data_IF_711017188098
#
_entry.id   IF_711017188098
#
_cell.length_a   1.000
_cell.length_b   1.000
_cell.length_c   1.000
_cell.angle_alpha   90.00
_cell.angle_beta   90.00
_cell.angle_gamma   90.00
#
_symmetry.space_group_name_H-M   'P 1'
#
loop_
_entity.id
_entity.type
_entity.pdbx_description
1 polymer ?
#
# COMPACT_ATOMS: atom_id res chain seq x y z
N UNK A 1 10.20 -13.48 0.82
CA UNK A 1 9.74 -12.50 -0.55
C UNK A 1 9.29 -11.67 0.90
N UNK A 2 9.95 -10.34 1.22
CA UNK A 2 10.10 -8.88 1.64
C UNK A 2 8.61 -7.99 0.94
N UNK A 3 7.89 -7.45 1.32
CA UNK A 3 6.88 -6.61 0.72
C UNK A 3 6.44 -5.39 1.49
N UNK A 4 6.95 -3.84 0.95
CA UNK A 4 6.79 -3.07 1.69
C UNK A 4 5.25 -2.13 1.78
N UNK A 5 4.36 -2.09 1.97
CA UNK A 5 3.13 -1.48 1.87
C UNK A 5 2.56 -0.33 3.07
N UNK A 6 2.10 0.45 1.88
CA UNK A 6 2.16 1.90 2.51
C UNK A 6 0.44 2.95 1.91
N UNK A 7 0.03 3.68 2.35
CA UNK A 7 -0.95 4.16 1.97
C UNK A 7 -1.50 5.71 2.30
N UNK A 8 -2.55 5.96 1.72
CA UNK A 8 -2.74 7.71 2.01
C UNK A 8 -1.59 8.55 2.09
N UNK A 9 -0.81 8.67 1.20
CA UNK A 9 0.70 9.41 1.03
C UNK A 9 -0.13 11.10 0.95
N UNK A 10 -1.14 11.26 0.29
CA UNK A 10 -2.31 12.71 0.41
C UNK A 10 -0.58 14.26 -0.20
N UNK A 11 -0.25 13.61 -1.40
CA UNK A 11 1.36 14.46 -1.06
C UNK A 11 2.02 15.00 -0.44
N UNK A 12 2.26 14.35 0.73
CA UNK A 12 3.00 14.70 1.45
C UNK A 12 4.84 14.19 1.26
N UNK A 13 5.33 15.00 0.59
CA UNK A 13 6.48 14.22 0.44
C UNK A 13 7.63 13.99 1.18
N UNK A 14 7.75 14.94 2.07
CA UNK A 14 8.90 14.59 3.03
C UNK A 14 8.70 12.85 3.74
N UNK A 15 6.86 12.48 4.22
CA UNK A 15 6.81 11.02 4.69
C UNK A 15 7.21 10.05 3.25
N UNK A 16 6.88 10.43 1.83
CA UNK A 16 6.80 9.91 0.60
C UNK A 16 8.19 9.73 0.94
N UNK A 17 9.23 10.48 1.21
CA UNK A 17 10.96 10.07 0.92
C UNK A 17 11.19 9.03 2.38
N UNK A 18 10.42 9.66 3.53
CA UNK A 18 10.90 8.62 4.47
C UNK A 18 10.63 7.15 4.19
N UNK A 19 9.52 7.01 3.83
CA UNK A 19 8.87 5.80 3.61
C UNK A 19 9.94 4.83 1.94
N UNK A 20 10.37 5.90 1.37
CA UNK A 20 11.09 5.38 0.04
C UNK A 20 12.78 4.57 0.57
N UNK A 21 13.89 5.85 1.85
CA UNK A 21 14.63 5.30 2.29
C UNK A 21 14.75 4.04 3.02
N UNK A 22 13.37 4.19 3.77
CA UNK A 22 13.00 3.14 4.27
C UNK A 22 12.85 1.52 4.31
N UNK A 23 12.21 1.79 2.97
CA UNK A 23 12.20 0.49 2.05
C UNK A 23 13.21 -0.06 1.23
N UNK A 24 13.56 0.71 0.56
CA UNK A 24 15.11 0.87 0.32
C UNK A 24 16.29 0.12 1.08
N UNK A 25 16.34 0.43 2.16
CA UNK A 25 17.01 0.23 3.71
C UNK A 25 16.88 -1.22 3.88
N UNK A 26 15.22 -1.56 3.86
CA UNK A 26 15.09 -3.07 4.16
C UNK A 26 15.02 -3.96 2.79
N UNK A 27 15.75 -3.69 2.16
CA UNK A 27 15.42 -4.30 0.29
C UNK A 27 14.38 -5.03 0.13
N UNK A 28 13.30 -4.46 0.53
CA UNK A 28 11.62 -5.09 0.01
C UNK A 28 11.82 -5.26 -1.06
N UNK A 29 11.15 -6.64 -2.02
CA UNK A 29 11.46 -6.93 -3.56
C UNK A 29 10.03 -6.09 -4.34
N UNK A 30 8.89 -5.86 -3.94
CA UNK A 30 7.62 -5.31 -4.17
C UNK A 30 7.73 -4.02 -3.13
N UNK A 31 6.57 -3.51 -3.27
CA UNK A 31 6.25 -1.83 -2.87
C UNK A 31 4.76 -1.98 -2.92
N UNK A 32 3.85 -1.74 -2.41
CA UNK A 32 2.46 -1.66 -2.72
C UNK A 32 1.69 -0.50 -2.15
N UNK A 33 1.25 0.37 -3.25
CA UNK A 33 0.27 1.28 -2.73
C UNK A 33 -0.88 1.36 -2.32
N UNK A 34 -2.06 1.05 -1.54
CA UNK A 34 -3.09 1.01 -1.53
C UNK A 34 -4.20 2.25 -1.64
N UNK A 35 -3.56 3.42 -2.53
CA UNK A 35 -4.59 4.17 -2.69
C UNK A 35 -3.85 5.99 -2.06
N UNK A 36 -4.78 6.74 -2.54
CA UNK A 36 -4.73 8.04 -1.90
C UNK A 36 -3.44 8.23 -2.60
N UNK A 37 -2.79 9.18 -3.40
CA UNK A 37 -1.25 9.42 -3.97
C UNK A 37 -2.23 11.17 -4.01
N UNK A 38 -3.32 11.40 -4.25
CA UNK A 38 -3.72 12.87 -4.73
C UNK A 38 -2.83 13.43 -6.09
N UNK A 39 -1.93 13.84 -6.14
CA UNK A 39 -1.54 14.02 -7.61
C UNK A 39 -0.21 13.62 -7.99
N UNK A 40 0.20 13.70 -9.50
CA UNK A 40 0.96 12.97 -10.31
C UNK A 40 2.23 13.85 -9.77
N UNK A 41 2.83 15.12 -9.27
CA UNK A 41 3.88 15.26 -8.55
C UNK A 41 4.90 13.92 -7.68
N UNK A 42 2.99 14.17 -6.65
CA UNK A 42 4.16 13.41 -5.52
C UNK A 42 4.03 11.77 -6.06
N UNK A 43 3.53 11.53 -6.71
CA UNK A 43 3.61 9.93 -7.05
C UNK A 43 5.12 10.00 -8.03
N UNK A 44 5.26 10.76 -8.41
CA UNK A 44 6.82 10.88 -9.28
C UNK A 44 8.14 10.67 -8.30
N UNK A 45 7.80 10.67 -6.71
CA UNK A 45 8.86 10.46 -5.79
C UNK A 45 9.23 8.91 -5.97
N UNK A 46 8.32 8.04 -5.71
CA UNK A 46 7.86 6.81 -5.81
C UNK A 46 8.95 6.44 -6.75
N UNK A 47 8.65 6.85 -8.00
CA UNK A 47 10.06 6.12 -8.86
C UNK A 47 11.49 6.28 -8.07
N UNK A 48 11.76 6.68 -7.18
CA UNK A 48 12.80 6.07 -6.73
C UNK A 48 13.24 4.93 -5.71
N UNK A 49 11.99 4.45 -5.81
CA UNK A 49 11.82 3.10 -5.29
C UNK A 49 13.07 2.01 -6.10
N UNK A 50 13.55 0.83 -5.36
CA UNK A 50 14.26 -0.02 -5.77
C UNK A 50 13.47 -1.19 -6.44
N UNK A 51 12.31 -1.06 -5.25
CA UNK A 51 11.27 -2.40 -5.48
C UNK A 51 10.27 -2.48 -6.37
N UNK A 52 9.91 -2.84 -7.00
CA UNK A 52 8.86 -3.29 -7.95
C UNK A 52 7.55 -2.67 -7.43
N UNK A 53 7.34 -1.72 -8.01
CA UNK A 53 5.87 -0.79 -7.44
C UNK A 53 4.42 -1.46 -7.74
N UNK A 54 3.48 -1.74 -7.22
CA UNK A 54 1.95 -2.40 -7.62
C UNK A 54 1.80 -1.26 -6.61
N UNK A 55 0.49 -0.43 -7.49
CA UNK A 55 -0.44 0.61 -6.58
C UNK A 55 -1.90 0.03 -6.72
N UNK A 56 -2.98 0.71 -6.62
CA UNK A 56 -4.70 0.99 -7.03
C UNK A 56 -4.67 2.42 -6.17
N UNK A 57 -5.75 2.48 -7.26
CA UNK A 57 -6.36 4.20 -6.90
C UNK A 57 -6.93 4.38 -5.30
N UNK A 58 -7.23 5.05 -4.96
CA UNK A 58 -7.69 5.90 -3.23
C UNK A 58 -9.15 6.21 -4.20
N UNK A 59 -10.00 7.01 -3.11
CA UNK A 59 -10.98 7.83 -3.60
C UNK A 59 -10.70 9.06 -3.81
N UNK A 60 -9.87 9.88 -3.52
CA UNK A 60 -8.93 10.76 -3.52
C UNK A 60 -7.85 11.25 -4.50
N UNK A 61 -7.77 9.83 -5.54
CA UNK A 61 -6.82 9.67 -6.56
C UNK A 61 -8.09 10.11 -8.07
N UNK A 62 -8.42 11.46 -8.43
CA UNK A 62 -8.81 12.04 -9.33
C UNK A 62 -8.42 12.07 -10.42
N UNK A 63 -6.93 12.51 -10.66
CA UNK A 63 -6.17 13.12 -11.86
C UNK A 63 -5.82 12.05 -12.43
N UNK A 64 -6.03 10.97 -12.73
CA UNK A 64 -5.85 9.27 -12.92
C UNK A 64 -4.78 9.37 -14.33
N UNK A 65 -5.29 10.26 -14.99
CA UNK A 65 -4.32 10.30 -16.27
C UNK A 65 -3.27 10.53 -16.16
N UNK A 66 -3.02 11.91 -15.06
CA UNK A 66 -1.40 12.33 -14.85
C UNK A 66 -0.63 11.10 -14.19
N UNK A 67 -1.81 10.38 -13.00
CA UNK A 67 -0.96 9.53 -12.47
C UNK A 67 -0.57 8.18 -13.14
N UNK A 68 -1.58 8.06 -14.22
CA UNK A 68 -1.02 6.81 -14.88
C UNK A 68 0.00 7.49 -15.87
N UNK A 69 0.64 8.42 -16.23
CA UNK A 69 1.62 9.15 -17.02
C UNK A 69 3.07 8.88 -16.30
N UNK A 70 2.37 9.05 -15.50
CA UNK A 70 4.21 8.46 -14.36
C UNK A 70 4.66 7.24 -14.49
N UNK A 71 3.35 6.24 -13.62
CA UNK A 71 3.42 4.92 -13.44
C UNK A 71 2.22 4.18 -13.87
N UNK A 72 2.81 3.41 -15.05
CA UNK A 72 1.14 2.43 -15.71
C UNK A 72 0.91 1.65 -14.97
N UNK A 73 1.76 1.16 -13.79
CA UNK A 73 1.32 0.31 -12.59
C UNK A 73 0.31 0.27 -11.65
N UNK A 74 -0.52 1.04 -11.74
CA UNK A 74 -1.41 1.85 -10.96
C UNK A 74 -2.99 0.94 -11.48
N UNK A 75 -3.79 0.41 -10.39
CA UNK A 75 -4.81 -0.44 -10.71
C UNK A 75 -6.17 -0.02 -10.28
N UNK A 76 -7.42 -0.02 -10.77
CA UNK A 76 -9.04 0.06 -10.20
C UNK A 76 -9.04 -1.15 -9.27
N UNK A 77 -9.31 -0.75 -7.63
CA UNK A 77 -9.54 -1.50 -6.92
C UNK A 77 -10.88 -1.94 -7.64
N UNK A 78 -11.26 -3.76 -6.75
CA UNK A 78 -10.41 -4.39 -5.83
C UNK A 78 -9.40 -4.75 -7.03
N UNK A 79 -7.86 -5.27 -6.85
CA UNK A 79 -6.98 -5.53 -7.41
C UNK A 79 -6.20 -7.17 -6.83
N UNK A 80 -6.60 -8.14 -7.30
CA UNK A 80 -6.00 -9.41 -7.67
C UNK A 80 -4.23 -9.47 -7.55
N UNK A 81 -3.71 -9.93 -7.29
CA UNK A 81 -1.76 -10.21 -7.41
C UNK A 81 -1.65 -11.33 -6.91
N UNK A 82 -0.93 -12.14 -7.68
CA UNK A 82 -0.27 -13.59 -7.00
C UNK A 82 0.99 -13.52 -6.82
N UNK A 83 1.43 -13.65 -5.92
CA UNK A 83 2.95 -13.39 -5.74
C UNK A 83 3.31 -14.44 -5.21
N UNK A 84 4.38 -15.34 -5.26
CA UNK A 84 5.06 -16.54 -4.96
C UNK A 84 3.92 -17.35 -4.54
N UNK A 85 3.44 -17.82 -5.41
CA UNK A 85 2.14 -18.57 -4.57
C UNK A 85 1.47 -18.44 -3.76
N UNK A 86 1.10 -17.01 -3.63
CA UNK A 86 0.04 -16.60 -2.07
C UNK A 86 -0.80 -15.30 -3.27
N UNK A 87 -2.04 -15.39 -2.69
CA UNK A 87 -3.28 -14.50 -3.25
C UNK A 87 -3.37 -13.53 -2.43
N UNK A 88 -2.86 -12.38 -3.00
CA UNK A 88 -3.30 -11.12 -2.27
C UNK A 88 -4.49 -10.15 -3.07
N UNK A 89 -5.28 -9.85 -2.02
CA UNK A 89 -6.21 -8.75 -2.84
C UNK A 89 -6.15 -7.61 -2.17
N UNK A 90 -6.01 -6.22 -2.69
CA UNK A 90 -5.95 -4.85 -2.24
C UNK A 90 -6.85 -4.17 -2.66
N UNK A 91 -7.66 -3.24 -2.09
CA UNK A 91 -8.73 -2.40 -2.26
C UNK A 91 -8.33 -1.01 -1.40
N UNK A 92 -8.91 -0.03 -1.26
CA UNK A 92 -8.69 1.07 -0.57
C UNK A 92 -9.62 0.92 0.54
N UNK A 93 -10.46 1.22 0.28
CA UNK A 93 -11.92 0.87 0.84
C UNK A 93 -12.43 -0.29 1.37
N UNK A 94 -12.50 -0.97 2.62
CA UNK A 94 -12.48 -2.32 2.59
C UNK A 94 -13.82 -2.90 2.61
N UNK A 95 -14.59 -1.73 2.76
CA UNK A 95 -16.23 -1.88 2.47
C UNK A 95 -16.58 -1.98 1.25
N UNK A 96 -15.60 -2.03 0.21
CA UNK A 96 -16.03 -2.01 -1.32
C UNK A 96 -15.73 -3.43 -1.22
N UNK A 97 -15.07 -4.39 -0.75
CA UNK A 97 -14.77 -6.09 -0.97
C UNK A 97 -16.15 -6.82 -0.85
N UNK A 98 -16.73 -7.60 -1.67
CA UNK A 98 -18.23 -8.32 -1.78
C UNK A 98 -17.00 -9.28 -0.54
N UNK A 99 -18.11 -10.43 0.03
CA UNK A 99 -17.67 -11.77 0.47
C UNK A 99 -16.69 -12.62 0.20
N UNK A 100 -17.00 -12.76 -1.39
CA UNK A 100 -16.61 -13.60 -2.49
C UNK A 100 -15.55 -12.86 -2.85
N UNK A 101 -14.65 -11.81 -2.66
CA UNK A 101 -13.56 -11.49 -3.29
C UNK A 101 -12.98 -11.58 -2.31
N UNK A 102 -13.32 -12.27 -0.97
CA UNK A 102 -12.20 -12.18 -0.05
C UNK A 102 -12.08 -13.98 -0.10
N UNK A 103 -12.96 -14.73 -0.31
CA UNK A 103 -12.61 -16.00 -0.55
C UNK A 103 -11.34 -16.53 -1.22
N UNK A 104 -10.62 -17.47 -0.39
CA UNK A 104 -9.38 -17.88 -0.90
C UNK A 104 -7.87 -16.87 -1.33
N UNK A 105 -8.60 -16.00 -0.45
CA UNK A 105 -7.31 -14.83 -0.26
C UNK A 105 -6.31 -15.41 0.93
N UNK A 106 -4.61 -15.62 0.84
CA UNK A 106 -4.15 -15.00 1.99
C UNK A 106 -4.27 -13.84 2.62
N UNK A 107 -4.05 -12.44 1.92
CA UNK A 107 -3.94 -11.46 2.53
C UNK A 107 -5.06 -10.54 1.94
N UNK A 108 -5.95 -9.80 2.20
CA UNK A 108 -6.60 -8.45 2.29
C UNK A 108 -5.99 -7.55 2.85
N UNK A 109 -5.38 -6.61 1.97
CA UNK A 109 -4.63 -4.86 2.28
C UNK A 109 -5.65 -3.99 1.67
N UNK A 110 -5.86 -3.01 2.93
CA UNK A 110 -7.03 -2.16 2.65
C UNK A 110 -6.47 -0.43 3.02
N UNK A 111 -6.69 0.05 3.19
CA UNK A 111 -6.32 1.61 3.70
C UNK A 111 -7.27 2.79 4.27
N UNK A 112 -7.66 3.78 3.51
CA UNK A 112 -8.76 4.94 3.58
C UNK A 112 -8.97 5.51 5.25
N UNK A 113 -8.97 3.79 6.15
CA UNK A 113 -9.19 4.70 7.98
C UNK A 113 -8.20 5.87 8.17
N UNK A 114 -7.39 5.38 7.73
CA UNK A 114 -5.69 6.16 8.31
C UNK A 114 -5.31 5.48 9.46
N UNK A 115 -6.19 4.21 9.94
CA UNK A 115 -5.73 3.44 11.44
C UNK A 115 -4.69 2.21 10.99
N UNK A 116 -3.58 2.17 11.20
CA UNK A 116 -3.00 0.97 11.26
C UNK A 116 -3.89 -0.38 12.03
N UNK A 117 -3.26 -1.42 11.16
CA UNK A 117 -4.59 -2.41 11.61
C UNK A 117 -3.45 -4.37 11.25
N UNK A 118 -3.43 -4.74 11.85
CA UNK A 118 -2.77 -6.70 11.47
C UNK A 118 -3.48 -7.27 11.79
N UNK A 119 -4.80 -7.73 11.51
CA UNK A 119 -5.46 -9.10 12.07
C UNK A 119 -5.24 -9.91 11.49
N UNK A 120 -4.51 -11.12 12.37
CA UNK A 120 -4.03 -12.26 11.70
C UNK A 120 -5.36 -13.55 11.70
N UNK A 121 -5.61 -14.00 10.84
CA UNK A 121 -5.81 -15.32 10.23
C UNK A 121 -6.18 -15.63 8.69
N UNK A 122 -7.42 -16.37 7.92
CA UNK A 122 -7.56 -16.69 6.83
C UNK A 122 -8.65 -16.24 6.23
N UNK A 123 -8.70 -15.20 5.73
CA UNK A 123 -7.42 -14.64 5.04
C UNK A 123 -6.58 -13.51 6.04
N UNK A 124 -5.66 -12.99 6.38
CA UNK A 124 -5.12 -11.77 7.02
C UNK A 124 -5.37 -10.65 6.38
N UNK A 125 -5.57 -9.72 7.47
CA UNK A 125 -6.23 -8.46 7.06
C UNK A 125 -4.71 -7.43 7.46
N UNK A 126 -4.66 -6.67 6.73
CA UNK A 126 -3.67 -5.48 6.75
C UNK A 126 -3.86 -4.03 6.35
N UNK A 127 -3.78 -3.15 6.96
CA UNK A 127 -4.19 -1.56 6.67
C UNK A 127 -2.41 -0.95 7.26
N UNK A 128 -1.18 -0.69 6.23
CA UNK A 128 -0.92 -0.17 6.66
C UNK A 128 -0.69 1.76 7.59
N UNK A 129 -1.96 2.06 7.89
CA UNK A 129 -2.24 2.94 8.36
C UNK A 129 -1.88 4.31 7.18
N UNK A 130 -1.54 6.01 8.05
CA UNK A 130 -1.46 7.19 7.01
C UNK A 130 0.02 6.96 6.67
N UNK A 131 0.65 6.94 5.69
CA UNK A 131 1.87 7.15 5.50
C UNK A 131 1.92 9.27 5.30
N UNK A 132 1.11 9.80 4.97
CA UNK A 132 1.28 11.34 5.23
C UNK A 132 1.33 11.86 6.74
N UNK A 133 0.85 11.11 7.94
CA UNK A 133 0.44 11.35 9.10
C UNK A 133 -0.19 12.60 9.40
N UNK A 134 -0.84 13.02 8.60
CA UNK A 134 -1.80 14.50 8.96
C UNK A 134 -2.75 14.13 9.81
N UNK A 135 -3.68 12.95 9.94
CA UNK A 135 -5.16 12.38 10.87
C UNK A 135 -4.52 12.35 12.19
N UNK A 136 -3.65 11.05 12.23
CA UNK A 136 -3.28 10.70 13.52
C UNK A 136 -1.66 11.09 13.59
N UNK A 137 -1.02 11.71 12.98
CA UNK A 137 0.19 12.64 13.89
C UNK A 137 1.15 11.82 13.68
N UNK A 138 1.33 10.61 12.98
CA UNK A 138 2.29 9.56 12.59
C UNK A 138 2.32 8.95 11.52
N UNK A 139 3.56 9.25 10.87
CA UNK A 139 3.29 8.78 9.43
C UNK A 139 3.80 6.93 9.70
N UNK A 140 3.12 5.95 8.99
CA UNK A 140 3.11 4.58 9.23
C UNK A 140 3.27 4.33 7.75
N UNK A 141 3.74 3.03 7.95
CA UNK A 141 4.15 1.78 6.93
C UNK A 141 4.03 0.36 7.38
N UNK A 142 3.96 -0.28 6.53
CA UNK A 142 4.19 -2.11 7.04
C UNK A 142 4.98 -2.66 5.83
N UNK A 143 5.55 -3.48 6.82
CA UNK A 143 6.13 -4.83 5.96
C UNK A 143 5.40 -6.02 6.25
N UNK A 144 5.61 -6.75 5.49
CA UNK A 144 5.19 -7.94 5.16
C UNK A 144 5.84 -9.09 4.23
N UNK A 145 6.21 -10.16 5.23
CA UNK A 145 6.79 -11.45 5.23
C UNK A 145 6.07 -12.09 4.37
N UNK A 146 6.12 -12.52 3.17
CA UNK A 146 4.96 -13.21 1.88
C UNK A 146 4.95 -14.69 2.66
N UNK A 147 5.86 -14.86 3.11
CA UNK A 147 6.22 -16.80 3.12
C UNK A 147 5.52 -17.25 4.13
N UNK A 148 5.82 -16.75 5.22
CA UNK A 148 5.25 -17.06 6.58
C UNK A 148 3.80 -15.85 7.35
N UNK A 149 3.76 -15.48 6.49
CA UNK A 149 2.40 -14.20 6.65
C UNK A 149 2.83 -13.33 8.10
N UNK A 150 3.73 -13.25 8.24
CA UNK A 150 4.49 -12.48 9.47
C UNK A 150 4.12 -10.55 8.73
N UNK A 151 3.47 -9.81 9.24
CA UNK A 151 3.60 -8.65 8.88
C UNK A 151 3.91 -7.83 10.79
N UNK A 152 4.29 -6.58 10.13
CA UNK A 152 4.63 -5.44 11.33
C UNK A 152 4.49 -3.97 10.67
N UNK A 153 3.97 -3.31 11.68
CA UNK A 153 3.76 -1.85 11.67
C UNK A 153 4.93 -1.14 11.98
N UNK A 154 5.17 0.06 10.69
CA UNK A 154 6.73 0.28 11.01
C UNK A 154 6.08 2.05 11.31
N UNK A 155 6.40 2.71 12.14
CA UNK A 155 6.45 4.10 12.35
C UNK A 155 7.82 4.98 11.60
N UNK A 156 7.62 5.64 10.74
CA UNK A 156 8.70 6.42 10.82
C UNK A 156 8.78 7.67 10.93
N UNK A 157 9.86 7.95 11.48
CA UNK A 157 10.86 9.35 11.95
C UNK A 157 11.48 10.22 10.94
#
# INVERSE_FOLDING_TARGET
>A
MKIGILADTHDNIDAIQKAIRFFNSQKVEYVIHAGDYVAPFSLKELTKLEARFIGIFGNNDGERKGLLSICKNIHVPPYDILLNGKHLVVTHMIESLSKRAKENMDVVISAHTHVPEIRQGNPMYLNPGECCGWVNGRSTVAILHLETLDAEIVYLS
#
